data_IF_532638638967
#
_entry.id   IF_532638638967
#
_cell.length_a   1.000
_cell.length_b   1.000
_cell.length_c   1.000
_cell.angle_alpha   90.00
_cell.angle_beta   90.00
_cell.angle_gamma   90.00
#
_symmetry.space_group_name_H-M   'P 1'
#
loop_
_entity.id
_entity.type
_entity.pdbx_description
1 polymer ?
#
# COMPACT_ATOMS: atom_id res chain seq x y z
N UNK A 1 23.50 -10.49 -56.02
CA UNK A 1 23.43 -8.98 -55.71
C UNK A 1 23.71 -8.62 -54.62
N UNK A 2 24.48 -6.97 -54.56
CA UNK A 2 24.70 -6.68 -53.11
C UNK A 2 23.45 -5.71 -52.23
N UNK A 3 22.77 -6.42 -51.45
CA UNK A 3 21.42 -5.55 -50.60
C UNK A 3 22.23 -3.98 -50.33
N UNK A 4 21.72 -3.16 -51.00
CA UNK A 4 21.99 -2.13 -49.98
C UNK A 4 21.22 -1.40 -48.54
N UNK A 5 21.90 -1.33 -47.71
CA UNK A 5 20.87 -1.10 -46.46
C UNK A 5 21.25 0.16 -46.30
N UNK A 6 19.98 1.24 -46.65
CA UNK A 6 19.72 2.38 -46.39
C UNK A 6 19.56 2.27 -45.01
N UNK A 7 19.77 3.12 -44.13
CA UNK A 7 19.98 3.44 -42.86
C UNK A 7 19.08 4.87 -42.74
N UNK A 8 17.63 4.84 -43.17
CA UNK A 8 16.55 5.90 -42.97
C UNK A 8 16.23 5.50 -41.70
N UNK A 9 15.85 6.80 -40.73
CA UNK A 9 15.03 6.88 -39.57
C UNK A 9 13.91 7.26 -39.75
N UNK A 10 12.16 6.96 -39.73
CA UNK A 10 11.47 7.45 -40.06
C UNK A 10 10.68 7.99 -39.27
N UNK A 11 10.14 9.27 -39.75
CA UNK A 11 10.08 11.19 -39.15
C UNK A 11 8.85 10.76 -38.38
N UNK A 12 7.82 9.69 -38.62
CA UNK A 12 6.69 9.38 -38.25
C UNK A 12 6.40 7.79 -37.72
N UNK A 13 5.46 7.37 -37.04
CA UNK A 13 5.21 5.97 -36.84
C UNK A 13 3.81 6.07 -37.60
N UNK A 14 4.39 5.30 -38.76
CA UNK A 14 3.29 4.59 -40.05
C UNK A 14 2.71 3.32 -39.42
N UNK A 15 1.10 3.55 -39.30
CA UNK A 15 0.35 2.28 -38.98
C UNK A 15 0.85 1.07 -40.41
N UNK A 16 1.61 0.08 -40.55
CA UNK A 16 2.10 -0.85 -40.98
C UNK A 16 0.93 -1.78 -41.24
N UNK A 17 -0.03 -2.31 -41.74
CA UNK A 17 -1.00 -2.39 -41.49
C UNK A 17 -0.81 -4.84 -41.33
N UNK A 18 0.41 -5.04 -42.19
CA UNK A 18 0.31 -6.53 -42.24
C UNK A 18 2.18 -7.03 -41.53
N UNK A 19 3.17 -5.85 -40.26
CA UNK A 19 4.07 -6.73 -39.71
C UNK A 19 3.09 -6.40 -38.10
N UNK A 20 3.94 -7.75 -37.76
CA UNK A 20 3.61 -8.36 -35.94
C UNK A 20 4.37 -6.96 -35.69
N UNK A 21 3.30 -6.41 -35.01
CA UNK A 21 3.58 -4.62 -34.31
C UNK A 21 5.04 -4.99 -33.79
N UNK A 22 6.17 -3.52 -33.68
CA UNK A 22 7.43 -3.54 -33.26
C UNK A 22 7.15 -3.68 -31.63
N UNK A 23 7.78 -4.39 -30.80
CA UNK A 23 7.65 -5.11 -29.87
C UNK A 23 8.67 -3.83 -29.15
N UNK A 24 7.88 -2.97 -28.48
CA UNK A 24 8.79 -2.03 -27.82
C UNK A 24 9.57 -2.66 -26.52
N UNK A 25 10.60 -3.30 -26.30
CA UNK A 25 11.34 -4.05 -25.56
C UNK A 25 11.73 -2.89 -24.81
N UNK A 26 11.11 -3.15 -23.22
CA UNK A 26 11.90 -1.77 -22.33
C UNK A 26 13.12 -2.63 -21.25
N UNK A 27 13.98 -2.14 -22.04
CA UNK A 27 14.94 -2.80 -20.69
C UNK A 27 14.87 -2.49 -19.35
N UNK A 28 15.02 -2.91 -18.68
CA UNK A 28 14.92 -2.35 -17.06
C UNK A 28 16.30 -2.43 -17.08
N UNK A 29 16.62 -0.83 -16.61
CA UNK A 29 17.85 -0.89 -15.54
C UNK A 29 17.75 -0.81 -14.43
N UNK A 30 18.65 -1.61 -13.66
CA UNK A 30 18.59 -2.14 -12.32
C UNK A 30 19.20 -0.73 -11.44
N UNK A 31 20.12 0.21 -12.22
CA UNK A 31 20.88 1.04 -11.08
C UNK A 31 20.67 2.39 -11.64
N UNK A 32 19.25 2.57 -12.89
CA UNK A 32 18.56 4.05 -12.49
C UNK A 32 17.51 4.78 -11.56
N UNK A 33 18.10 5.76 -10.82
CA UNK A 33 17.12 6.24 -9.90
C UNK A 33 15.65 5.79 -10.45
N UNK A 34 15.05 5.30 -9.31
CA UNK A 34 13.65 5.40 -9.24
C UNK A 34 12.81 6.19 -8.87
N UNK A 35 11.72 6.38 -8.94
CA UNK A 35 10.83 7.78 -8.50
C UNK A 35 10.41 7.67 -6.89
N UNK A 36 10.96 8.20 -5.64
CA UNK A 36 10.57 8.04 -4.91
C UNK A 36 9.63 9.24 -4.04
N UNK A 37 9.41 9.86 -5.13
CA UNK A 37 8.42 10.97 -4.25
C UNK A 37 6.66 10.68 -4.53
N UNK A 38 6.49 10.72 -3.42
CA UNK A 38 4.86 10.58 -3.40
C UNK A 38 4.22 10.89 -4.34
N UNK A 39 2.68 10.11 -5.00
CA UNK A 39 1.85 10.20 -5.93
C UNK A 39 0.44 10.64 -5.09
N UNK A 40 -0.16 11.75 -5.67
CA UNK A 40 -1.36 11.75 -5.12
C UNK A 40 -2.17 10.86 -6.11
N UNK A 41 -3.01 10.38 -5.31
CA UNK A 41 -4.42 9.32 -6.01
C UNK A 41 -5.93 10.19 -5.45
N UNK A 42 -6.06 10.72 -6.55
CA UNK A 42 -7.47 11.82 -6.20
C UNK A 42 -7.21 12.56 -4.72
N UNK A 43 -7.75 12.18 -3.52
CA UNK A 43 -7.31 13.34 -2.60
C UNK A 43 -5.99 12.37 -1.65
N UNK A 44 -5.60 11.31 -2.05
CA UNK A 44 -5.41 10.42 -1.21
C UNK A 44 -3.51 10.54 -1.35
N UNK A 45 -3.05 10.60 -0.27
CA UNK A 45 -1.03 10.53 -0.65
C UNK A 45 -0.69 9.32 -0.26
N UNK A 46 0.10 8.67 -1.24
CA UNK A 46 0.26 7.85 -1.60
C UNK A 46 1.82 7.61 -1.51
N UNK A 47 2.63 7.12 -0.53
CA UNK A 47 4.37 7.13 -0.51
C UNK A 47 4.49 6.20 -1.86
N UNK A 48 5.95 6.18 -2.12
CA UNK A 48 6.77 5.23 -3.57
C UNK A 48 7.95 5.17 -2.37
N UNK A 49 7.99 3.66 -2.68
CA UNK A 49 9.00 2.88 -1.96
C UNK A 49 9.70 2.06 -2.53
N UNK A 50 10.70 2.41 -3.61
CA UNK A 50 11.50 1.20 -4.26
C UNK A 50 11.52 0.06 -3.46
N UNK A 51 11.76 -1.04 -3.99
CA UNK A 51 12.02 -1.94 -3.54
C UNK A 51 13.54 -2.65 -3.72
N UNK A 52 14.38 -2.82 -2.59
CA UNK A 52 15.98 -3.59 -3.24
C UNK A 52 15.87 -4.66 -3.82
N UNK A 53 16.78 -4.91 -5.13
CA UNK A 53 16.65 -6.09 -5.64
C UNK A 53 15.42 -6.42 -6.40
N UNK A 54 14.06 -5.86 -6.35
CA UNK A 54 13.16 -6.23 -7.21
C UNK A 54 12.73 -5.24 -8.09
N UNK A 55 12.04 -5.33 -9.22
CA UNK A 55 11.39 -4.77 -10.13
C UNK A 55 9.83 -4.00 -9.42
N UNK A 56 9.81 -3.92 -8.40
CA UNK A 56 8.29 -3.65 -7.83
C UNK A 56 8.70 -2.82 -6.81
N UNK A 57 7.88 -1.48 -7.16
CA UNK A 57 7.76 0.07 -6.29
C UNK A 57 6.69 -0.70 -4.96
N UNK A 58 7.19 -0.02 -3.81
CA UNK A 58 5.61 -0.81 -3.10
C UNK A 58 5.33 0.90 -2.58
N UNK A 59 3.86 0.67 -3.09
CA UNK A 59 3.10 2.00 -2.83
C UNK A 59 2.33 2.27 -1.37
N UNK A 60 2.49 2.98 -0.22
CA UNK A 60 2.15 3.34 0.92
C UNK A 60 1.34 4.34 0.87
N UNK A 61 -0.24 3.52 1.43
CA UNK A 61 -1.28 4.81 1.47
C UNK A 61 -0.91 5.20 2.73
N UNK A 62 -1.33 6.42 2.49
CA UNK A 62 -1.06 7.61 4.07
C UNK A 62 -2.53 7.97 4.71
N UNK A 63 -2.35 7.77 5.48
CA UNK A 63 -3.49 8.68 6.32
C UNK A 63 -3.17 10.06 7.59
N UNK A 64 -2.42 10.96 6.84
CA UNK A 64 -1.68 11.76 7.79
C UNK A 64 -0.29 11.09 7.67
N UNK A 65 0.25 10.85 9.41
CA UNK A 65 1.70 10.53 9.39
C UNK A 65 1.42 8.82 9.72
N UNK A 66 0.68 8.06 9.47
CA UNK A 66 -0.06 6.80 9.01
C UNK A 66 0.13 6.11 8.08
N UNK A 67 0.84 4.39 8.36
CA UNK A 67 0.58 3.70 7.10
C UNK A 67 -0.92 2.67 6.85
N UNK A 68 -2.07 3.09 6.31
CA UNK A 68 -3.33 2.36 5.95
C UNK A 68 -3.28 1.40 5.32
N UNK A 69 -2.18 1.25 4.53
CA UNK A 69 -1.84 0.04 3.95
C UNK A 69 -0.51 -0.05 3.14
N UNK A 70 -0.25 -1.07 2.11
CA UNK A 70 0.78 -1.34 1.46
C UNK A 70 0.23 -1.86 0.38
N UNK A 71 0.83 -1.71 -0.87
CA UNK A 71 0.59 -2.75 -1.97
C UNK A 71 1.61 -2.60 -3.23
N UNK A 72 2.03 -3.42 -4.00
CA UNK A 72 2.59 -3.68 -5.40
C UNK A 72 2.41 -2.94 -6.54
N UNK A 73 1.12 -2.84 -6.98
CA UNK A 73 0.38 -2.23 -7.91
C UNK A 73 0.30 -0.80 -7.61
N UNK A 74 -0.25 0.15 -8.39
CA UNK A 74 -0.28 1.55 -8.33
C UNK A 74 -1.92 1.47 -7.88
N UNK A 75 -2.31 2.20 -6.28
CA UNK A 75 -3.53 1.76 -5.68
C UNK A 75 -4.47 2.99 -6.89
N UNK A 76 -5.70 2.19 -6.90
CA UNK A 76 -7.03 3.42 -7.03
C UNK A 76 -7.35 4.35 -6.19
N UNK A 77 -8.35 5.19 -6.39
CA UNK A 77 -8.72 5.74 -5.30
C UNK A 77 -9.90 5.43 -4.52
N UNK A 78 -10.14 4.04 -4.85
CA UNK A 78 -11.13 3.19 -3.74
C UNK A 78 -10.31 2.59 -3.25
N UNK A 79 -9.13 1.81 -3.47
CA UNK A 79 -8.35 1.07 -2.57
C UNK A 79 -7.68 1.99 -1.61
N UNK A 80 -7.72 3.13 -1.62
CA UNK A 80 -7.21 4.05 -0.69
C UNK A 80 -8.02 4.56 0.15
N UNK A 81 -9.29 4.89 -0.17
CA UNK A 81 -10.35 4.73 0.86
C UNK A 81 -10.59 4.02 1.38
N UNK A 82 -10.56 2.28 0.91
CA UNK A 82 -11.02 1.52 1.72
C UNK A 82 -10.05 1.31 2.77
N UNK A 83 -8.61 0.81 2.54
CA UNK A 83 -7.61 0.79 3.40
C UNK A 83 -8.20 1.87 4.46
N UNK A 84 -8.08 3.34 4.23
CA UNK A 84 -8.41 4.02 5.33
C UNK A 84 -9.04 4.38 6.73
N UNK A 85 -10.72 3.83 5.56
CA UNK A 85 -11.41 3.34 6.40
C UNK A 85 -11.22 2.22 7.66
N UNK A 86 -10.75 0.74 7.21
CA UNK A 86 -10.12 -0.08 8.01
C UNK A 86 -9.14 0.57 9.16
N UNK A 87 -8.35 1.28 8.34
CA UNK A 87 -7.32 1.52 9.65
C UNK A 87 -8.26 2.28 10.88
N UNK A 88 -9.12 3.30 10.34
CA UNK A 88 -9.64 4.38 11.40
C UNK A 88 -10.76 3.15 12.18
N UNK A 89 -11.26 2.30 11.13
CA UNK A 89 -12.50 1.54 12.32
C UNK A 89 -11.74 0.55 13.48
N UNK A 90 -10.41 -0.01 12.88
CA UNK A 90 -9.24 -0.93 13.71
C UNK A 90 -8.90 -0.08 14.84
N UNK A 91 -8.92 1.52 14.76
CA UNK A 91 -8.51 2.77 15.96
C UNK A 91 -9.75 2.95 16.71
N UNK A 92 -10.65 2.52 16.16
CA UNK A 92 -12.29 2.77 17.06
C UNK A 92 -12.41 1.40 17.71
N UNK A 93 -11.79 0.74 17.45
CA UNK A 93 -12.62 -0.78 18.10
C UNK A 93 -11.19 -0.99 19.19
N UNK A 94 -10.16 -0.55 18.80
CA UNK A 94 -8.72 -0.50 19.74
C UNK A 94 -9.32 1.04 21.11
N UNK A 95 -9.79 1.67 20.77
CA UNK A 95 -10.01 2.86 21.70
C UNK A 95 -11.70 2.09 22.49
N UNK A 96 -12.62 1.37 22.12
CA UNK A 96 -13.23 0.95 22.74
C UNK A 96 -12.62 -0.15 23.67
N UNK A 97 -12.00 -1.00 22.87
CA UNK A 97 -11.60 -1.94 23.56
C UNK A 97 -10.76 -1.78 25.12
N UNK A 98 -10.04 -0.41 24.87
CA UNK A 98 -9.31 0.19 26.18
C UNK A 98 -10.40 0.78 26.94
N UNK A 99 -11.31 1.49 26.28
CA UNK A 99 -12.13 1.94 27.35
C UNK A 99 -12.69 0.78 28.12
N UNK A 100 -13.14 -0.04 27.67
CA UNK A 100 -13.83 -1.36 28.37
C UNK A 100 -12.70 -1.62 29.72
N UNK A 101 -11.66 -2.29 29.04
CA UNK A 101 -10.62 -2.62 29.95
C UNK A 101 -10.46 -1.79 31.36
N UNK A 102 -10.42 -0.15 31.48
CA UNK A 102 -10.10 0.22 32.13
C UNK A 102 -11.25 0.45 32.76
N UNK A 103 -12.49 0.39 32.07
CA UNK A 103 -14.13 0.31 33.16
C UNK A 103 -14.02 -1.11 33.89
N UNK A 104 -13.57 -2.65 33.50
CA UNK A 104 -13.60 -3.25 34.10
C UNK A 104 -12.51 -3.30 35.20
N UNK A 105 -11.26 -2.38 34.66
CA UNK A 105 -10.68 -2.14 35.85
C UNK A 105 -11.15 -1.64 37.35
N UNK A 106 -11.57 -1.00 36.69
CA UNK A 106 -12.34 0.27 38.03
C UNK A 106 -13.55 -0.18 38.61
N UNK A 107 -14.03 -1.60 38.60
CA UNK A 107 -14.96 -2.05 39.12
C UNK A 107 -14.57 -2.73 39.61
N UNK A 108 -15.42 -2.39 41.48
CA UNK A 108 -14.66 -2.69 42.81
C UNK A 108 -14.99 -4.01 42.89
N UNK A 109 -13.87 -5.01 43.35
CA UNK A 109 -13.75 -6.41 43.33
C UNK A 109 -14.87 -6.86 44.72
N UNK A 110 -15.81 -7.21 44.35
CA UNK A 110 -17.12 -7.89 44.88
C UNK A 110 -15.87 -8.61 46.66
N UNK A 111 -16.77 -8.07 47.81
CA UNK A 111 -15.55 -8.62 48.93
C UNK A 111 -16.00 -10.51 48.87
N UNK A 112 -14.90 -10.72 49.06
CA UNK A 112 -14.92 -12.26 49.43
C UNK A 112 -15.78 -12.10 50.38
N UNK A 113 -16.77 -13.18 50.59
CA UNK A 113 -17.26 -13.76 51.80
C UNK A 113 -16.62 -14.56 52.51
N UNK A 114 -16.19 -13.78 53.80
CA UNK A 114 -15.61 -14.77 54.59
C UNK A 114 -15.87 -16.12 55.32
N UNK A 115 -15.79 -17.26 54.85
CA UNK A 115 -16.41 -18.54 55.38
C UNK A 115 -15.73 -18.41 56.97
N UNK A 116 -16.57 -17.73 58.04
CA UNK A 116 -16.49 -18.60 59.17
C UNK A 116 -16.29 -19.70 59.29
N UNK A 117 -15.51 -20.45 59.57
CA UNK A 117 -15.67 -22.13 60.04
C UNK A 117 -15.78 -21.90 61.72
N UNK A 118 -17.03 -21.80 62.28
CA UNK A 118 -17.22 -22.76 63.81
C UNK A 118 -16.70 -23.47 63.96
N UNK A 119 -15.72 -23.75 64.88
CA UNK A 119 -14.98 -24.55 65.55
C UNK A 119 -15.77 -24.84 66.88
N UNK A 120 -16.33 -26.12 66.84
CA UNK A 120 -16.83 -27.23 68.07
C UNK A 120 -15.84 -27.49 69.56
#
# INVERSE_FOLDING_TARGET
MPRIKVKAKPLFEVERRDTLSLRTVVRYDRNAKRPTTPILVGKYVVARRPLPDSLHTLYMILDGAEIAGTQISIPSEADCATAIKRLRDAKRAAGVAASDAIAKAKKPRKPRAFTIREVA
#
